data_IF_388721343146
#
_entry.id   IF_388721343146
#
_cell.length_a   1.000
_cell.length_b   1.000
_cell.length_c   1.000
_cell.angle_alpha   90.00
_cell.angle_beta   90.00
_cell.angle_gamma   90.00
#
_symmetry.space_group_name_H-M   'P 1'
#
loop_
_entity.id
_entity.type
_entity.pdbx_description
1 polymer ?
#
# COMPACT_ATOMS: atom_id res chain seq x y z
N UNK A 1 10.28 -11.47 -14.70
CA UNK A 1 8.91 -11.45 -13.54
C UNK A 1 9.76 -10.38 -12.64
N UNK A 2 9.35 -9.32 -12.20
CA UNK A 2 9.71 -9.09 -11.11
C UNK A 2 8.33 -7.86 -10.40
N UNK A 3 9.06 -7.84 -9.31
CA UNK A 3 7.77 -7.06 -8.17
C UNK A 3 8.73 -5.82 -7.74
N UNK A 4 7.31 -5.17 -7.48
CA UNK A 4 8.15 -4.22 -7.27
C UNK A 4 7.21 -3.88 -5.85
N UNK A 5 7.81 -2.74 -4.86
CA UNK A 5 7.11 -2.24 -3.86
C UNK A 5 6.51 -0.97 -4.08
N UNK A 6 5.15 -0.59 -3.71
CA UNK A 6 4.50 0.78 -4.25
C UNK A 6 5.30 1.53 -2.81
N UNK A 7 5.46 3.04 -3.60
CA UNK A 7 5.71 3.91 -2.22
C UNK A 7 5.15 5.51 -2.95
N UNK A 8 4.16 6.52 -2.30
CA UNK A 8 4.08 7.32 -2.55
C UNK A 8 5.69 8.47 -2.56
N UNK A 9 5.55 8.99 -3.59
CA UNK A 9 6.79 10.39 -3.49
C UNK A 9 6.68 11.48 -2.67
N UNK A 10 7.77 11.26 -2.38
CA UNK A 10 8.05 12.82 -1.30
C UNK A 10 8.25 14.23 -1.91
N UNK A 11 8.90 13.69 -3.49
CA UNK A 11 9.20 14.96 -4.17
C UNK A 11 7.96 16.02 -4.31
N UNK A 12 7.96 17.14 -3.12
CA UNK A 12 6.99 18.26 -3.08
C UNK A 12 5.41 17.92 -3.63
N UNK A 13 4.95 17.28 -3.30
CA UNK A 13 3.50 16.69 -2.87
C UNK A 13 3.28 16.94 -1.67
N UNK A 14 2.00 17.27 -1.71
CA UNK A 14 1.03 17.20 -0.55
C UNK A 14 0.66 16.03 0.42
N UNK A 15 1.28 16.25 1.35
CA UNK A 15 0.68 14.42 2.42
C UNK A 15 -0.54 15.28 3.54
N UNK A 16 -0.69 14.14 3.80
CA UNK A 16 -2.34 14.01 5.06
C UNK A 16 -2.20 12.91 5.98
N UNK A 17 -3.11 13.62 6.87
CA UNK A 17 -2.64 12.97 8.51
C UNK A 17 -4.23 12.73 8.59
N UNK A 18 -5.18 12.01 9.53
CA UNK A 18 -6.55 11.65 10.16
C UNK A 18 -6.14 13.24 11.09
N UNK A 19 -7.87 13.43 10.45
CA UNK A 19 -7.82 14.76 11.46
C UNK A 19 -8.16 14.77 13.12
N UNK A 20 -8.53 13.61 13.00
CA UNK A 20 -8.81 13.19 14.84
C UNK A 20 -7.52 11.93 14.54
N UNK A 21 -6.84 12.02 15.00
CA UNK A 21 -5.21 10.63 14.54
C UNK A 21 -5.87 9.48 15.80
N UNK A 22 -5.80 9.94 17.21
CA UNK A 22 -6.37 9.09 17.91
C UNK A 22 -7.41 7.85 18.09
N UNK A 23 -8.65 8.77 17.99
CA UNK A 23 -10.09 8.45 18.08
C UNK A 23 -9.80 7.77 16.70
N UNK A 24 -10.01 8.15 15.51
CA UNK A 24 -10.23 7.52 14.23
C UNK A 24 -9.37 6.37 13.76
N UNK A 25 -7.78 6.24 14.15
CA UNK A 25 -7.38 5.32 14.09
C UNK A 25 -7.54 3.89 14.76
N UNK A 26 -7.75 4.09 16.41
CA UNK A 26 -8.41 2.93 16.74
C UNK A 26 -9.84 2.85 16.41
N UNK A 27 -10.42 3.56 15.84
CA UNK A 27 -11.96 2.92 15.43
C UNK A 27 -12.31 2.05 14.19
N UNK A 28 -11.12 2.90 13.63
CA UNK A 28 -11.53 2.25 12.12
C UNK A 28 -10.23 2.16 11.43
N UNK A 29 -8.98 2.34 12.17
CA UNK A 29 -7.75 1.35 11.16
C UNK A 29 -7.12 0.51 12.23
N UNK A 30 -6.78 0.46 13.46
CA UNK A 30 -6.35 -0.64 14.26
C UNK A 30 -7.16 -2.16 14.06
N UNK A 31 -6.45 -2.92 13.58
CA UNK A 31 -7.16 -4.42 13.27
C UNK A 31 -8.23 -4.85 12.21
N UNK A 32 -7.92 -3.60 11.44
CA UNK A 32 -9.14 -3.44 10.52
C UNK A 32 -8.59 -3.46 9.11
N UNK A 33 -7.91 -2.25 9.37
CA UNK A 33 -6.71 -1.85 8.12
C UNK A 33 -6.00 -2.56 8.20
N UNK A 34 -5.17 -3.09 6.83
CA UNK A 34 -3.82 -4.14 7.02
C UNK A 34 -3.70 -5.40 7.13
N UNK A 35 -5.33 -5.80 7.09
CA UNK A 35 -5.68 -7.44 7.59
C UNK A 35 -6.22 -8.66 6.66
N UNK A 36 -5.96 -7.95 5.25
CA UNK A 36 -6.83 -8.47 4.25
C UNK A 36 -8.11 -8.90 4.66
N UNK A 37 -8.51 -8.27 5.00
CA UNK A 37 -10.09 -8.20 5.34
C UNK A 37 -10.61 -6.89 5.14
N UNK A 38 -12.16 -7.22 4.54
CA UNK A 38 -13.24 -6.31 3.98
C UNK A 38 -13.10 -5.17 5.53
N UNK A 39 -13.22 -3.58 4.59
CA UNK A 39 -13.60 -2.79 6.09
C UNK A 39 -14.87 -1.75 6.37
N UNK A 40 -15.36 -2.00 4.61
CA UNK A 40 -16.53 -1.31 4.21
C UNK A 40 -17.53 -1.40 5.53
N UNK A 41 -18.06 -2.54 5.45
CA UNK A 41 -19.18 -2.80 6.74
C UNK A 41 -18.87 -1.77 8.36
N UNK A 42 -17.74 -1.36 8.53
CA UNK A 42 -17.69 -0.26 9.43
C UNK A 42 -16.46 0.47 9.41
N UNK A 43 -17.15 1.54 7.78
CA UNK A 43 -16.15 2.20 7.89
C UNK A 43 -17.06 3.90 7.87
N UNK A 44 -16.49 4.49 8.34
CA UNK A 44 -17.39 5.89 8.57
C UNK A 44 -17.20 6.93 7.65
N UNK A 45 -17.81 7.82 7.93
CA UNK A 45 -17.27 9.49 8.02
C UNK A 45 -16.02 9.51 8.19
N UNK A 46 -14.93 9.85 7.59
CA UNK A 46 -13.08 9.86 8.19
C UNK A 46 -12.61 11.00 7.83
N UNK A 47 -12.00 12.40 8.26
CA UNK A 47 -11.74 13.26 8.07
C UNK A 47 -10.39 13.00 8.09
N UNK A 48 -9.57 14.00 7.04
CA UNK A 48 -8.15 13.79 6.77
C UNK A 48 -8.02 15.22 6.76
N UNK A 49 -6.80 16.63 6.91
CA UNK A 49 -6.04 17.58 6.96
C UNK A 49 -4.89 17.18 6.10
N UNK A 50 -4.23 18.38 5.20
CA UNK A 50 -2.96 18.43 4.62
C UNK A 50 -2.21 18.72 6.03
N UNK A 51 -0.74 18.22 6.15
CA UNK A 51 0.12 18.40 6.91
C UNK A 51 1.46 18.93 5.97
N UNK A 52 1.58 18.62 4.95
CA UNK A 52 2.74 19.67 4.04
C UNK A 52 2.10 19.81 2.75
N UNK A 53 1.99 20.87 2.55
CA UNK A 53 1.54 21.87 1.12
C UNK A 53 2.37 21.58 0.44
N UNK A 54 2.22 21.46 -1.14
CA UNK A 54 2.96 20.61 -2.08
C UNK A 54 2.13 20.96 -3.25
N UNK A 55 2.81 19.96 -4.72
CA UNK A 55 1.64 19.86 -5.73
C UNK A 55 0.64 18.98 -5.16
N UNK A 56 -0.36 18.87 -5.98
CA UNK A 56 -1.27 17.56 -6.30
C UNK A 56 -0.88 16.44 -6.67
N UNK A 57 -0.79 14.99 -6.04
CA UNK A 57 -0.29 13.95 -6.23
C UNK A 57 -2.00 12.90 -6.11
N UNK A 58 -1.85 12.13 -7.25
CA UNK A 58 -2.76 10.66 -7.32
C UNK A 58 -2.50 9.77 -6.55
N UNK A 59 -1.10 9.75 -5.71
CA UNK A 59 -0.96 8.96 -4.53
C UNK A 59 -0.02 9.66 -3.48
N UNK A 60 -0.67 10.58 -2.63
CA UNK A 60 -0.16 11.60 -1.78
C UNK A 60 0.34 10.16 -0.69
N UNK A 61 1.35 10.83 -0.22
CA UNK A 61 1.93 10.24 1.50
C UNK A 61 0.52 10.32 2.53
N UNK A 62 0.46 9.36 3.27
CA UNK A 62 -0.62 9.46 4.00
C UNK A 62 -0.03 8.74 5.28
N UNK A 63 0.25 9.75 6.42
CA UNK A 63 0.35 10.18 8.00
C UNK A 63 -0.72 8.87 9.09
N UNK A 64 -0.93 7.61 8.41
CA UNK A 64 -2.14 7.12 9.16
C UNK A 64 -2.28 6.28 9.85
N UNK A 65 -0.93 5.43 10.13
CA UNK A 65 -0.11 4.24 10.95
C UNK A 65 -0.60 3.18 9.87
N UNK A 66 -0.59 3.46 8.71
CA UNK A 66 -0.99 2.06 7.86
C UNK A 66 -0.16 1.99 7.16
N UNK A 67 0.67 0.49 6.23
CA UNK A 67 1.11 0.34 5.19
C UNK A 67 0.32 0.12 4.09
N UNK A 68 -0.85 1.15 4.02
CA UNK A 68 -1.95 0.81 2.47
C UNK A 68 -1.46 2.21 1.93
N UNK A 69 -1.66 2.41 0.83
CA UNK A 69 -1.46 2.89 -0.17
C UNK A 69 -3.00 4.33 -0.20
N UNK A 70 -2.82 5.52 0.34
CA UNK A 70 -3.91 6.35 -0.08
C UNK A 70 -3.83 7.31 -1.71
N UNK A 71 -5.20 7.51 -2.58
CA UNK A 71 -5.03 7.57 -3.70
C UNK A 71 -6.31 9.21 -3.79
N UNK A 72 -6.16 9.65 -5.01
CA UNK A 72 -6.96 10.85 -5.29
C UNK A 72 -8.15 9.77 -5.85
N UNK A 73 -9.38 10.89 -5.83
CA UNK A 73 -10.30 10.12 -6.83
C UNK A 73 -10.05 9.81 -8.16
N UNK A 74 -9.14 10.95 -8.88
CA UNK A 74 -8.48 10.19 -10.18
C UNK A 74 -7.69 9.09 -10.68
N UNK A 75 -7.07 9.11 -9.50
CA UNK A 75 -6.31 7.19 -9.27
C UNK A 75 -7.36 6.50 -9.13
N UNK A 76 -7.99 6.87 -8.27
CA UNK A 76 -9.18 5.46 -7.96
C UNK A 76 -9.97 5.52 -9.05
N UNK A 77 -10.84 6.05 -10.06
CA UNK A 77 -11.37 5.85 -10.42
C UNK A 77 -10.31 4.89 -11.82
N UNK A 78 -9.08 5.38 -12.50
CA UNK A 78 -8.23 4.28 -13.42
C UNK A 78 -7.71 3.03 -12.64
N UNK A 79 -7.54 3.13 -11.26
CA UNK A 79 -6.90 1.79 -10.90
C UNK A 79 -7.92 0.66 -10.14
N UNK A 80 -9.39 1.29 -10.42
CA UNK A 80 -10.61 0.50 -9.92
C UNK A 80 -10.50 -0.94 -11.61
N UNK A 81 -10.50 -0.32 -12.30
CA UNK A 81 -10.38 -1.23 -13.46
C UNK A 81 -9.51 -1.98 -13.13
N UNK A 82 -8.30 -1.87 -13.17
CA UNK A 82 -7.23 -2.95 -12.88
C UNK A 82 -6.93 -3.50 -11.84
N UNK A 83 -7.52 -3.13 -10.47
CA UNK A 83 -7.24 -4.06 -9.14
C UNK A 83 -8.19 -5.15 -9.04
N UNK A 84 -9.77 -4.81 -9.88
CA UNK A 84 -10.52 -5.64 -9.33
C UNK A 84 -11.09 -5.71 -8.07
N UNK A 85 -11.11 -7.49 -7.77
CA UNK A 85 -11.74 -7.40 -6.26
C UNK A 85 -10.71 -7.80 -4.86
N UNK A 86 -9.54 -7.63 -5.28
CA UNK A 86 -8.41 -7.74 -5.16
C UNK A 86 -8.42 -6.62 -3.43
N UNK A 87 -8.99 -5.59 -4.01
CA UNK A 87 -8.91 -4.47 -2.60
C UNK A 87 -9.98 -3.43 -2.51
N UNK A 88 -10.47 -3.04 -1.53
CA UNK A 88 -11.18 -2.19 -1.51
C UNK A 88 -10.90 -0.76 -1.39
N UNK A 89 -11.48 0.43 -2.10
CA UNK A 89 -11.46 1.52 -1.77
C UNK A 89 -12.19 2.38 -0.71
N UNK A 90 -11.80 2.87 0.91
CA UNK A 90 -11.98 3.35 1.40
C UNK A 90 -12.39 4.90 1.59
N UNK A 91 -13.06 5.65 1.36
CA UNK A 91 -13.29 7.02 1.18
C UNK A 91 -12.53 7.63 2.65
N UNK A 92 -12.16 8.96 2.36
CA UNK A 92 -11.30 9.89 3.23
C UNK A 92 -11.83 11.50 2.73
N UNK A 93 -12.35 12.29 3.77
CA UNK A 93 -12.71 13.57 3.11
C UNK A 93 -11.85 14.62 3.19
N UNK A 94 -11.44 14.78 2.80
CA UNK A 94 -10.30 16.52 3.25
C UNK A 94 -11.20 17.54 3.87
N UNK A 95 -10.83 17.56 5.01
CA UNK A 95 -11.51 19.26 6.11
C UNK A 95 -11.70 20.01 5.76
N UNK A 96 -11.41 20.48 5.28
CA UNK A 96 -11.58 22.25 4.41
C UNK A 96 -12.09 22.05 3.16
N UNK A 97 -12.10 21.49 1.76
CA UNK A 97 -12.14 21.53 0.44
C UNK A 97 -13.46 19.87 0.46
N UNK A 98 -13.34 18.99 1.61
CA UNK A 98 -14.53 18.48 0.88
C UNK A 98 -14.44 17.52 0.12
N UNK A 99 -12.94 17.38 -1.02
CA UNK A 99 -12.41 16.85 -1.64
C UNK A 99 -12.05 15.50 -1.01
N UNK A 100 -12.79 13.96 -2.00
CA UNK A 100 -12.23 12.44 -1.36
C UNK A 100 -11.36 11.94 -2.16
N UNK A 101 -10.38 11.51 -0.98
CA UNK A 101 -9.52 10.43 -1.28
C UNK A 101 -9.56 9.06 -0.98
N UNK A 102 -9.09 8.24 -1.09
CA UNK A 102 -9.29 6.52 -0.85
C UNK A 102 -8.15 6.32 -0.40
N UNK A 103 -8.71 5.36 0.90
CA UNK A 103 -7.23 4.52 1.13
C UNK A 103 -7.34 3.03 0.25
N UNK A 104 -6.67 2.01 -0.04
CA UNK A 104 -7.45 0.83 -1.08
C UNK A 104 -6.84 0.21 0.52
N UNK A 105 -7.48 -0.51 0.53
CA UNK A 105 -7.69 -1.47 1.52
C UNK A 105 -7.12 -3.00 1.25
N UNK A 106 -5.83 -3.34 0.85
CA UNK A 106 -5.65 -4.41 0.10
C UNK A 106 -5.83 -5.82 0.80
N UNK A 107 -7.02 -6.60 0.05
CA UNK A 107 -7.14 -7.71 0.36
C UNK A 107 -6.87 -9.08 0.16
N UNK A 108 -5.26 -9.29 -0.79
CA UNK A 108 -4.75 -9.83 -0.99
C UNK A 108 -3.41 -9.90 -0.71
N UNK A 109 -3.28 -11.16 0.14
CA UNK A 109 -2.08 -11.55 0.67
C UNK A 109 -2.02 -12.78 0.83
N UNK A 110 -0.73 -12.97 0.51
CA UNK A 110 -0.32 -14.22 0.12
C UNK A 110 1.58 -14.58 0.79
N UNK A 111 0.96 -15.95 1.66
CA UNK A 111 2.38 -16.69 1.52
C UNK A 111 3.41 -16.95 0.54
N UNK A 112 4.41 -16.08 0.19
CA UNK A 112 4.33 -16.32 -1.46
C UNK A 112 6.53 -15.46 -0.66
N UNK A 113 6.89 -15.57 0.47
CA UNK A 113 7.95 -15.64 0.55
C UNK A 113 8.68 -16.94 0.62
N UNK A 114 10.11 -16.84 0.00
CA UNK A 114 11.07 -18.04 0.44
C UNK A 114 12.05 -17.67 0.84
N UNK A 115 11.97 -18.46 2.44
CA UNK A 115 12.30 -17.88 3.45
C UNK A 115 14.16 -18.24 3.33
N UNK A 116 14.45 -19.50 2.45
CA UNK A 116 15.41 -19.88 2.45
C UNK A 116 16.71 -18.69 1.19
N UNK A 117 16.06 -17.66 0.62
CA UNK A 117 16.67 -16.99 -0.33
C UNK A 117 16.43 -15.81 0.43
N UNK A 118 15.65 -15.38 0.90
CA UNK A 118 15.41 -14.20 1.93
C UNK A 118 16.24 -13.57 2.70
N UNK A 119 16.58 -12.28 2.86
CA UNK A 119 17.65 -11.84 4.08
C UNK A 119 16.33 -11.14 4.75
N UNK A 120 16.12 -11.79 6.16
CA UNK A 120 15.42 -10.65 6.95
C UNK A 120 16.08 -9.70 7.95
N UNK A 121 16.08 -8.56 7.95
CA UNK A 121 15.89 -7.71 8.96
C UNK A 121 15.66 -7.75 10.35
N UNK A 122 16.94 -7.97 11.55
CA UNK A 122 16.43 -8.29 12.75
C UNK A 122 17.02 -7.28 13.87
N UNK A 123 16.45 -7.29 14.69
CA UNK A 123 17.21 -6.35 15.85
C UNK A 123 18.13 -7.24 16.69
N UNK A 124 19.09 -6.32 17.33
CA UNK A 124 19.94 -6.87 18.32
C UNK A 124 19.07 -7.79 19.54
N UNK A 125 18.36 -7.89 19.93
CA UNK A 125 17.13 -9.07 20.37
C UNK A 125 17.52 -10.62 19.76
N UNK A 126 17.49 -10.33 18.04
CA UNK A 126 17.00 -11.19 17.64
C UNK A 126 15.82 -11.54 16.63
N UNK A 127 14.35 -10.44 16.94
CA UNK A 127 13.55 -10.32 16.61
C UNK A 127 13.17 -10.03 15.13
N UNK A 128 12.80 -10.61 14.99
CA UNK A 128 12.54 -10.52 13.04
C UNK A 128 11.57 -9.12 13.04
N UNK A 129 12.09 -7.87 11.87
CA UNK A 129 11.14 -6.55 12.27
C UNK A 129 10.86 -6.58 10.49
N UNK A 130 11.19 -7.28 9.83
CA UNK A 130 11.45 -6.94 7.89
C UNK A 130 11.81 -7.46 7.49
N UNK A 131 12.49 -7.38 5.94
CA UNK A 131 13.26 -7.59 4.91
C UNK A 131 14.04 -6.86 4.86
N UNK A 132 15.68 -7.32 4.56
CA UNK A 132 16.34 -6.56 4.00
C UNK A 132 16.63 -6.80 2.21
N UNK A 133 16.37 -8.03 2.23
CA UNK A 133 16.16 -8.41 0.69
C UNK A 133 15.05 -9.00 0.60
N UNK A 134 14.05 -8.92 -0.34
CA UNK A 134 13.03 -10.09 0.02
C UNK A 134 13.36 -11.19 -1.44
N UNK A 135 12.90 -12.09 -1.27
CA UNK A 135 12.74 -13.51 -2.22
C UNK A 135 11.28 -14.14 -2.31
N UNK A 136 11.00 -13.93 -3.33
CA UNK A 136 9.36 -14.44 -3.73
C UNK A 136 9.07 -15.94 -4.28
N UNK A 137 8.21 -17.16 -3.91
CA UNK A 137 8.31 -17.95 -4.55
C UNK A 137 6.90 -18.13 -5.91
N UNK A 138 7.41 -18.05 -6.69
CA UNK A 138 7.44 -17.36 -8.66
C UNK A 138 5.97 -17.82 -9.03
N UNK A 139 5.93 -19.58 -8.69
CA UNK A 139 4.30 -19.60 -8.87
C UNK A 139 3.27 -18.91 -7.90
N UNK A 140 3.78 -18.38 -6.48
CA UNK A 140 2.78 -17.81 -5.60
C UNK A 140 2.42 -16.33 -6.37
N UNK A 141 3.42 -15.49 -6.61
CA UNK A 141 3.60 -14.22 -7.09
C UNK A 141 2.82 -14.40 -8.49
N UNK A 142 2.93 -15.15 -9.59
CA UNK A 142 2.34 -15.26 -10.95
C UNK A 142 1.19 -14.57 -10.83
N UNK A 143 0.99 -14.06 -12.11
CA UNK A 143 -0.79 -13.45 -11.87
C UNK A 143 -1.34 -12.54 -11.17
N UNK A 144 -0.45 -11.96 -9.78
CA UNK A 144 -0.93 -11.37 -8.46
C UNK A 144 -0.88 -9.78 -9.09
N UNK A 145 -1.85 -9.32 -9.41
CA UNK A 145 -1.62 -7.77 -9.87
C UNK A 145 -0.92 -7.07 -8.16
N UNK A 146 -1.63 -6.68 -6.88
CA UNK A 146 -1.44 -6.34 -5.81
C UNK A 146 -1.55 -7.20 -4.96
N UNK A 147 -0.72 -7.11 -3.96
CA UNK A 147 -1.01 -8.26 -2.67
C UNK A 147 0.08 -7.34 -1.51
N UNK A 148 0.00 -7.88 -0.27
CA UNK A 148 0.97 -7.93 0.57
C UNK A 148 1.32 -9.45 1.02
N UNK A 149 2.15 -9.84 1.89
CA UNK A 149 2.99 -10.36 2.31
C UNK A 149 2.65 -11.00 3.85
N UNK A 150 3.10 -12.27 4.26
CA UNK A 150 3.54 -12.48 5.58
C UNK A 150 4.81 -12.52 6.08
N UNK A 151 5.01 -12.12 7.46
CA UNK A 151 6.29 -12.22 8.07
C UNK A 151 6.11 -12.89 9.41
N UNK A 152 6.33 -14.18 8.98
CA UNK A 152 6.52 -14.83 10.24
C UNK A 152 5.14 -15.07 10.78
N UNK A 153 4.30 -15.59 9.65
CA UNK A 153 2.57 -16.20 10.04
C UNK A 153 2.21 -14.06 10.08
N UNK A 154 2.77 -13.79 10.38
CA UNK A 154 1.93 -11.83 10.75
C UNK A 154 2.11 -11.02 9.51
N UNK A 155 1.20 -10.65 9.18
CA UNK A 155 0.67 -9.50 7.72
C UNK A 155 1.89 -8.51 8.25
N UNK A 156 2.82 -8.78 6.95
CA UNK A 156 3.65 -7.70 6.79
C UNK A 156 2.85 -6.67 6.33
N UNK A 157 2.60 -5.68 7.43
CA UNK A 157 1.87 -4.20 7.27
C UNK A 157 2.21 -3.40 6.57
N UNK A 158 3.86 -3.21 6.42
CA UNK A 158 4.36 -1.63 5.64
C UNK A 158 4.78 -2.11 4.67
N UNK A 159 4.58 -2.78 3.62
CA UNK A 159 4.84 -2.77 2.28
C UNK A 159 3.33 -3.76 1.60
N UNK A 160 3.31 -2.75 0.45
CA UNK A 160 2.37 -3.08 -0.74
C UNK A 160 3.15 -3.16 -1.97
N UNK A 161 2.92 -4.69 -2.18
CA UNK A 161 3.73 -5.10 -3.59
C UNK A 161 2.64 -5.41 -4.77
N UNK A 162 3.20 -4.89 -5.86
CA UNK A 162 2.50 -4.76 -7.47
C UNK A 162 3.32 -5.89 -8.32
N UNK A 163 2.59 -5.85 -9.43
CA UNK A 163 3.28 -6.63 -10.50
C UNK A 163 3.85 -5.67 -11.58
N UNK A 164 4.88 -6.30 -12.44
CA UNK A 164 5.34 -5.22 -13.98
C UNK A 164 4.36 -4.88 -14.77
N UNK A 165 3.46 -5.25 -14.82
CA UNK A 165 1.73 -4.89 -15.58
C UNK A 165 1.24 -3.78 -14.78
N UNK A 166 0.71 -3.76 -13.76
CA UNK A 166 0.32 -3.09 -13.10
C UNK A 166 1.33 -1.39 -13.02
N UNK A 167 2.47 -1.65 -12.70
CA UNK A 167 3.67 -0.85 -12.83
C UNK A 167 3.44 0.18 -14.33
N UNK A 168 3.56 -0.80 -14.97
CA UNK A 168 3.61 0.13 -16.73
C UNK A 168 2.52 0.98 -16.75
N UNK A 169 1.13 -0.25 -16.48
CA UNK A 169 -0.25 0.48 -16.90
C UNK A 169 0.09 1.81 -15.89
N UNK A 170 0.48 2.14 -15.10
CA UNK A 170 0.43 3.46 -14.17
C UNK A 170 1.44 4.08 -14.90
N UNK A 171 2.28 4.10 -15.17
CA UNK A 171 3.35 5.12 -15.99
C UNK A 171 3.44 5.16 -16.97
N UNK A 172 2.33 4.88 -17.90
CA UNK A 172 1.82 4.85 -19.03
C UNK A 172 0.62 5.82 -19.28
N UNK A 173 0.23 6.41 -18.07
CA UNK A 173 -1.11 6.85 -17.69
C UNK A 173 -0.28 8.68 -17.56
N UNK A 174 -1.74 9.30 -16.89
CA UNK A 174 -1.14 10.32 -16.45
C UNK A 174 -1.43 10.77 -14.81
N UNK A 175 -0.90 9.76 -14.08
CA UNK A 175 -1.17 9.63 -12.40
C UNK A 175 0.38 10.46 -12.31
N UNK A 176 0.48 11.27 -10.89
CA UNK A 176 1.20 11.62 -10.47
C UNK A 176 1.77 11.11 -8.58
N UNK A 177 3.09 10.90 -8.47
CA UNK A 177 3.24 10.64 -7.45
C UNK A 177 3.15 9.32 -6.97
N UNK A 178 3.56 8.50 -7.96
CA UNK A 178 3.75 7.04 -7.33
C UNK A 178 4.97 6.95 -7.93
N UNK A 179 5.58 5.71 -6.72
CA UNK A 179 7.37 5.60 -6.86
C UNK A 179 6.74 3.67 -6.84
N UNK A 180 8.00 3.38 -7.71
CA UNK A 180 8.13 2.30 -7.64
C UNK A 180 9.40 1.21 -7.37
N UNK A 181 9.60 0.67 -6.36
CA UNK A 181 11.24 0.11 -5.72
C UNK A 181 11.17 -1.40 -6.16
N UNK A 182 12.09 -1.72 -6.79
CA UNK A 182 12.06 -3.30 -7.64
C UNK A 182 13.01 -3.96 -6.35
N UNK A 183 12.11 -5.19 -5.55
CA UNK A 183 12.15 -5.42 -4.91
C UNK A 183 12.93 -7.09 -5.24
N UNK A 184 12.73 -7.81 -5.77
CA UNK A 184 12.79 -8.98 -6.75
C UNK A 184 12.78 -8.91 -8.21
N UNK A 185 13.77 -9.66 -8.69
CA UNK A 185 13.37 -10.42 -10.21
C UNK A 185 13.46 -11.94 -10.22
N UNK A 186 12.62 -12.37 -10.89
CA UNK A 186 12.64 -13.78 -11.20
C UNK A 186 13.67 -14.50 -11.61
N UNK A 187 14.47 -13.49 -12.86
CA UNK A 187 15.73 -14.35 -13.45
C UNK A 187 16.70 -14.01 -12.98
N UNK A 188 16.59 -12.92 -11.97
CA UNK A 188 18.50 -12.36 -11.73
C UNK A 188 18.60 -13.65 -10.11
N UNK A 189 17.43 -14.22 -9.94
CA UNK A 189 17.73 -15.29 -8.65
C UNK A 189 17.87 -16.41 -8.99
N UNK A 190 17.55 -17.06 -10.05
CA UNK A 190 17.65 -18.10 -10.56
C UNK A 190 18.95 -18.85 -10.26
#
# INVERSE_FOLDING_TARGET
MKIWELKSSFDDYESFQLLNLEEDSKKYFEGKIDSAVKASDSWGEIRIKCVEEGNQSDLPHFWGEVGTPMVSGKAKKFLESILGDNVEFLPLIHDVTGEVYYIINVLNALDAINYEKAILKKLRSGLVIDFKKYAFLPNMVKNQTIFKVYLNEILHIPSVFVSDEFRNTVLESDLKGFEFIEVWDSEANM
#
